data_IF_069677959565
#
_entry.id   IF_069677959565
#
_cell.length_a   1.000
_cell.length_b   1.000
_cell.length_c   1.000
_cell.angle_alpha   90.00
_cell.angle_beta   90.00
_cell.angle_gamma   90.00
#
_symmetry.space_group_name_H-M   'P 1'
#
loop_
_entity.id
_entity.type
_entity.pdbx_description
1 polymer ?
2 non-polymer ?
3 non-polymer ?
4 water ?
#
# COMPACT_ATOMS: atom_id res chain seq x y z
N UNK A 1 -14.30 17.37 -10.65
CA UNK A 1 -13.37 17.57 -9.49
C UNK A 1 -13.90 18.52 -8.39
N UNK A 2 -14.78 19.46 -8.79
CA UNK A 2 -15.39 20.49 -7.91
C UNK A 2 -16.11 19.94 -6.65
N UNK A 3 -15.89 20.60 -5.51
CA UNK A 3 -16.44 20.10 -4.24
C UNK A 3 -17.95 20.22 -4.12
N UNK A 4 -18.55 21.16 -4.83
CA UNK A 4 -20.00 21.37 -4.77
C UNK A 4 -20.77 20.37 -5.63
N UNK A 5 -20.07 19.71 -6.57
CA UNK A 5 -20.68 18.78 -7.52
C UNK A 5 -21.30 17.59 -6.80
N UNK A 6 -22.56 17.32 -7.14
CA UNK A 6 -23.34 16.21 -6.59
C UNK A 6 -22.53 14.91 -6.69
N UNK A 7 -22.45 14.16 -5.59
CA UNK A 7 -21.72 12.88 -5.59
C UNK A 7 -22.45 11.78 -6.40
N UNK A 8 -23.78 11.89 -6.51
CA UNK A 8 -24.59 11.03 -7.38
C UNK A 8 -24.87 11.72 -8.71
N UNK A 9 -23.81 11.90 -9.50
CA UNK A 9 -23.86 12.64 -10.77
C UNK A 9 -23.93 11.68 -11.97
N UNK A 10 -24.87 11.97 -12.87
CA UNK A 10 -25.06 11.18 -14.08
C UNK A 10 -24.00 11.50 -15.15
N UNK A 11 -23.68 12.79 -15.31
CA UNK A 11 -22.68 13.24 -16.32
C UNK A 11 -21.30 12.55 -16.14
N UNK A 12 -20.66 12.23 -17.26
CA UNK A 12 -19.31 11.71 -17.25
C UNK A 12 -18.39 12.88 -16.90
N UNK A 13 -17.48 12.67 -15.96
CA UNK A 13 -16.45 13.66 -15.68
C UNK A 13 -15.54 13.84 -16.89
N UNK A 14 -15.21 15.09 -17.20
CA UNK A 14 -14.26 15.40 -18.27
C UNK A 14 -12.92 15.65 -17.64
N UNK A 15 -11.95 14.81 -17.98
CA UNK A 15 -10.56 14.96 -17.54
C UNK A 15 -9.78 15.59 -18.66
N UNK A 16 -9.14 16.71 -18.35
CA UNK A 16 -8.43 17.53 -19.32
C UNK A 16 -6.99 17.01 -19.39
N UNK A 17 -6.63 16.37 -20.49
CA UNK A 17 -5.30 15.74 -20.60
C UNK A 17 -4.13 16.74 -20.67
N UNK A 18 -4.41 18.05 -20.84
CA UNK A 18 -3.38 19.09 -20.69
C UNK A 18 -2.96 19.29 -19.21
N UNK A 19 -3.73 18.71 -18.29
CA UNK A 19 -3.28 18.36 -16.92
C UNK A 19 -3.02 19.52 -15.96
N UNK A 20 -4.08 20.28 -15.66
CA UNK A 20 -4.04 21.25 -14.56
C UNK A 20 -4.02 20.46 -13.26
N UNK A 21 -5.08 19.68 -13.06
CA UNK A 21 -5.14 18.60 -12.07
C UNK A 21 -5.94 17.48 -12.68
N UNK A 22 -5.66 16.23 -12.31
CA UNK A 22 -6.34 15.08 -12.93
C UNK A 22 -6.58 13.92 -11.98
N UNK A 23 -7.65 14.05 -11.22
CA UNK A 23 -7.94 13.08 -10.17
C UNK A 23 -9.42 12.90 -10.08
N UNK A 24 -9.82 11.87 -9.35
CA UNK A 24 -11.22 11.70 -9.06
C UNK A 24 -11.27 11.16 -7.66
N UNK A 25 -11.99 11.85 -6.77
CA UNK A 25 -12.09 11.37 -5.42
C UNK A 25 -13.49 10.85 -5.15
N UNK A 26 -13.56 9.89 -4.24
CA UNK A 26 -14.85 9.34 -3.91
C UNK A 26 -14.83 8.83 -2.48
N UNK A 27 -15.90 9.11 -1.75
CA UNK A 27 -15.99 8.70 -0.37
C UNK A 27 -16.79 7.43 -0.35
N UNK A 28 -16.32 6.43 0.39
CA UNK A 28 -17.05 5.17 0.58
C UNK A 28 -17.59 5.27 2.00
N UNK A 29 -18.84 5.71 2.07
CA UNK A 29 -19.51 5.96 3.35
C UNK A 29 -20.94 5.40 3.30
N UNK A 30 -21.38 4.89 4.44
CA UNK A 30 -22.78 4.46 4.65
C UNK A 30 -23.19 3.35 3.70
N UNK A 31 -22.23 2.49 3.36
CA UNK A 31 -22.45 1.40 2.42
C UNK A 31 -22.69 0.10 3.12
N UNK A 32 -23.23 -0.85 2.37
CA UNK A 32 -23.46 -2.17 2.86
C UNK A 32 -23.04 -3.10 1.73
N UNK A 33 -22.63 -4.32 2.09
CA UNK A 33 -22.28 -5.26 1.04
C UNK A 33 -23.28 -5.31 -0.11
N UNK A 34 -22.71 -5.43 -1.31
CA UNK A 34 -23.46 -5.52 -2.57
C UNK A 34 -23.70 -4.18 -3.22
N UNK A 35 -23.50 -3.07 -2.48
CA UNK A 35 -23.68 -1.72 -3.07
C UNK A 35 -22.57 -1.45 -4.11
N UNK A 36 -22.94 -0.63 -5.08
CA UNK A 36 -22.10 -0.28 -6.21
C UNK A 36 -22.10 1.22 -6.46
N UNK A 37 -21.00 1.71 -7.02
CA UNK A 37 -20.84 3.13 -7.34
C UNK A 37 -20.27 3.13 -8.75
N UNK A 38 -20.90 3.87 -9.66
CA UNK A 38 -20.47 3.89 -11.08
C UNK A 38 -20.07 5.31 -11.47
N UNK A 39 -19.14 5.43 -12.40
CA UNK A 39 -18.75 6.76 -12.94
C UNK A 39 -18.10 6.62 -14.29
N UNK A 40 -18.54 7.46 -15.24
CA UNK A 40 -17.95 7.57 -16.56
C UNK A 40 -16.94 8.73 -16.61
N UNK A 41 -15.89 8.56 -17.41
CA UNK A 41 -14.85 9.57 -17.59
C UNK A 41 -14.54 9.75 -19.07
N UNK A 42 -14.38 11.00 -19.50
CA UNK A 42 -13.96 11.29 -20.88
C UNK A 42 -12.68 12.12 -20.83
N UNK A 43 -11.70 11.71 -21.63
CA UNK A 43 -10.41 12.37 -21.71
C UNK A 43 -10.47 13.42 -22.81
N UNK A 44 -10.21 14.67 -22.46
CA UNK A 44 -10.20 15.78 -23.43
C UNK A 44 -8.77 16.25 -23.66
N UNK A 45 -8.51 16.65 -24.88
CA UNK A 45 -7.16 16.96 -25.33
C UNK A 45 -7.31 17.95 -26.47
N UNK A 46 -7.72 19.16 -26.10
CA UNK A 46 -8.08 20.20 -27.07
C UNK A 46 -6.91 20.89 -27.73
N UNK A 47 -5.71 20.74 -27.16
CA UNK A 47 -4.47 21.18 -27.82
C UNK A 47 -3.84 20.12 -28.68
N UNK A 48 -4.41 18.91 -28.67
CA UNK A 48 -3.82 17.70 -29.26
C UNK A 48 -2.33 17.56 -28.91
N UNK A 49 -2.07 17.23 -27.64
CA UNK A 49 -0.76 16.78 -27.20
C UNK A 49 -0.52 15.37 -27.69
N UNK A 50 0.77 15.02 -27.77
CA UNK A 50 1.22 13.71 -28.18
C UNK A 50 1.22 12.73 -27.00
N UNK A 51 0.04 12.27 -26.64
CA UNK A 51 -0.15 11.36 -25.48
C UNK A 51 -0.12 9.87 -25.85
N UNK A 52 0.79 9.11 -25.23
CA UNK A 52 0.87 7.70 -25.44
C UNK A 52 -0.02 6.88 -24.51
N UNK A 53 0.01 7.20 -23.23
CA UNK A 53 -0.74 6.41 -22.19
C UNK A 53 -1.39 7.39 -21.29
N UNK A 54 -2.40 6.90 -20.56
CA UNK A 54 -2.94 7.64 -19.44
C UNK A 54 -2.90 6.64 -18.30
N UNK A 55 -2.06 6.95 -17.31
CA UNK A 55 -1.71 5.92 -16.29
C UNK A 55 -2.50 6.21 -15.04
N UNK A 57 -3.61 5.37 -11.05
CA UNK A 57 -3.16 4.86 -9.76
C UNK A 57 -4.24 5.16 -8.71
N UNK A 58 -4.24 4.38 -7.65
CA UNK A 58 -5.15 4.58 -6.50
C UNK A 58 -4.39 5.01 -5.25
N UNK A 59 -4.97 5.95 -4.49
CA UNK A 59 -4.54 6.27 -3.14
C UNK A 59 -5.80 6.28 -2.26
N UNK A 60 -5.58 6.18 -0.94
CA UNK A 60 -6.72 6.09 0.01
C UNK A 60 -6.29 6.76 1.28
N UNK A 61 -7.28 7.03 2.10
CA UNK A 61 -7.07 7.69 3.36
C UNK A 61 -8.34 7.97 4.12
N UNK A 62 -8.09 8.51 5.31
CA UNK A 62 -9.18 8.97 6.17
C UNK A 62 -10.13 7.85 6.51
N UNK A 63 -9.57 6.70 6.74
CA UNK A 63 -10.39 5.67 7.32
C UNK A 63 -10.97 6.12 8.67
N UNK A 64 -12.24 5.81 8.85
CA UNK A 64 -12.88 5.94 10.16
C UNK A 64 -13.73 4.76 10.50
N UNK A 65 -13.58 4.23 11.72
CA UNK A 65 -14.45 3.13 12.12
C UNK A 65 -15.90 3.52 12.31
N UNK A 66 -16.15 4.69 12.88
CA UNK A 66 -17.52 5.11 13.11
C UNK A 66 -18.38 4.07 13.86
N UNK A 67 -17.74 3.47 14.86
CA UNK A 67 -18.43 2.50 15.71
C UNK A 67 -18.57 1.09 15.21
N UNK A 68 -18.03 0.72 14.01
CA UNK A 68 -17.99 -0.67 13.69
C UNK A 68 -16.81 -1.29 14.38
N UNK A 69 -16.82 -2.60 14.51
CA UNK A 69 -15.74 -3.36 15.18
C UNK A 69 -14.41 -3.26 14.47
N UNK A 70 -14.42 -3.30 13.14
CA UNK A 70 -13.21 -3.14 12.39
C UNK A 70 -12.59 -1.75 12.56
N UNK A 71 -11.32 -1.76 12.96
CA UNK A 71 -10.51 -0.52 13.04
C UNK A 71 -9.31 -0.55 12.08
N UNK A 72 -9.26 -1.53 11.17
CA UNK A 72 -8.19 -1.59 10.21
C UNK A 72 -8.54 -0.96 8.89
N UNK A 73 -7.75 0.06 8.50
CA UNK A 73 -8.05 0.66 7.22
C UNK A 73 -7.98 -0.26 5.99
N UNK A 74 -6.97 -1.13 6.00
CA UNK A 74 -6.69 -1.98 4.83
C UNK A 74 -7.71 -3.11 4.73
N UNK A 75 -8.11 -3.68 5.87
CA UNK A 75 -9.18 -4.66 5.85
C UNK A 75 -10.47 -4.10 5.24
N UNK A 76 -10.82 -2.86 5.60
CA UNK A 76 -11.96 -2.26 4.94
C UNK A 76 -11.82 -2.01 3.42
N UNK A 77 -10.66 -1.48 3.07
CA UNK A 77 -10.26 -1.28 1.69
C UNK A 77 -10.41 -2.58 0.90
N UNK A 78 -10.00 -3.69 1.52
CA UNK A 78 -10.01 -5.00 0.88
C UNK A 78 -11.42 -5.58 0.65
N UNK A 79 -12.47 -4.92 1.15
CA UNK A 79 -13.84 -5.35 0.90
C UNK A 79 -14.40 -4.86 -0.46
N UNK A 80 -13.63 -3.99 -1.17
CA UNK A 80 -14.12 -3.36 -2.40
C UNK A 80 -13.33 -3.83 -3.60
N UNK A 81 -14.05 -3.97 -4.72
CA UNK A 81 -13.43 -4.37 -6.00
C UNK A 81 -13.78 -3.33 -7.02
N UNK A 82 -12.86 -3.12 -8.00
CA UNK A 82 -13.11 -2.22 -9.10
C UNK A 82 -13.15 -2.91 -10.46
N UNK A 83 -14.08 -2.46 -11.28
CA UNK A 83 -14.13 -2.89 -12.69
C UNK A 83 -13.94 -1.63 -13.51
N UNK A 84 -12.98 -1.66 -14.45
CA UNK A 84 -12.72 -0.55 -15.35
C UNK A 84 -12.75 -1.05 -16.78
N UNK A 85 -13.49 -0.35 -17.62
CA UNK A 85 -13.62 -0.76 -19.02
C UNK A 85 -13.54 0.48 -19.90
N UNK A 86 -13.26 0.26 -21.17
CA UNK A 86 -13.22 1.37 -22.14
C UNK A 86 -14.20 1.03 -23.24
N UNK A 87 -14.86 2.02 -23.80
CA UNK A 87 -15.77 1.74 -24.92
C UNK A 87 -15.45 2.59 -26.14
N UNK A 88 -15.37 3.90 -25.97
CA UNK A 88 -15.31 4.84 -27.11
C UNK A 88 -16.45 5.84 -27.01
N UNK A 96 -18.41 -2.63 -28.79
CA UNK A 96 -17.74 -3.59 -27.91
C UNK A 96 -17.10 -2.91 -26.68
N UNK A 97 -17.25 -3.52 -25.49
CA UNK A 97 -16.63 -3.00 -24.26
C UNK A 97 -15.36 -3.76 -23.93
N UNK A 98 -14.28 -3.02 -23.77
CA UNK A 98 -12.98 -3.57 -23.54
C UNK A 98 -12.77 -3.58 -22.01
N UNK A 99 -12.77 -4.76 -21.38
CA UNK A 99 -12.57 -4.87 -19.94
C UNK A 99 -11.07 -4.74 -19.75
N UNK A 100 -10.66 -3.80 -18.91
CA UNK A 100 -9.28 -3.71 -18.45
C UNK A 100 -9.17 -4.40 -17.11
N UNK A 101 -9.86 -3.88 -16.10
CA UNK A 101 -9.86 -4.50 -14.78
C UNK A 101 -11.24 -5.10 -14.55
N UNK A 102 -11.31 -6.30 -14.02
CA UNK A 102 -12.59 -7.01 -13.73
C UNK A 102 -12.56 -7.45 -12.30
N UNK A 103 -13.36 -6.78 -11.45
CA UNK A 103 -13.46 -7.11 -10.04
C UNK A 103 -12.16 -7.17 -9.31
N UNK A 104 -11.24 -6.27 -9.66
CA UNK A 104 -9.94 -6.18 -9.00
C UNK A 104 -10.01 -5.61 -7.56
N UNK A 105 -9.37 -6.32 -6.65
CA UNK A 105 -9.45 -5.94 -5.26
C UNK A 105 -8.75 -4.61 -5.07
N UNK A 106 -9.42 -3.65 -4.40
CA UNK A 106 -8.82 -2.31 -4.23
C UNK A 106 -7.55 -2.25 -3.40
N UNK A 107 -7.43 -3.15 -2.40
CA UNK A 107 -6.20 -3.21 -1.62
C UNK A 107 -5.01 -3.66 -2.53
N UNK A 108 -5.25 -4.65 -3.39
CA UNK A 108 -4.20 -5.09 -4.34
C UNK A 108 -3.86 -4.02 -5.39
N UNK A 109 -4.91 -3.31 -5.84
CA UNK A 109 -4.76 -2.26 -6.82
C UNK A 109 -3.96 -1.10 -6.18
N UNK A 110 -4.23 -0.85 -4.91
CA UNK A 110 -3.45 0.18 -4.21
C UNK A 110 -1.99 -0.17 -4.11
N UNK A 111 -1.67 -1.36 -3.57
CA UNK A 111 -0.30 -1.74 -3.38
C UNK A 111 0.48 -1.85 -4.68
N UNK A 113 -0.32 -0.13 -7.69
CA UNK A 113 -0.19 1.15 -8.37
C UNK A 113 0.45 2.26 -7.55
N UNK A 114 0.38 2.12 -6.24
CA UNK A 114 1.09 3.07 -5.32
C UNK A 114 2.49 2.67 -4.89
N UNK A 115 2.71 1.39 -4.65
CA UNK A 115 3.93 0.86 -4.08
C UNK A 115 4.70 0.02 -5.15
N UNK A 116 4.13 -0.32 -6.32
CA UNK A 116 4.77 -1.25 -7.24
C UNK A 116 5.15 -2.53 -6.50
N UNK A 117 4.26 -3.00 -5.63
CA UNK A 117 4.48 -4.22 -4.83
C UNK A 117 4.27 -5.41 -5.80
N UNK A 118 5.30 -6.26 -5.92
CA UNK A 118 5.24 -7.37 -6.88
C UNK A 118 4.25 -8.45 -6.56
N UNK A 119 4.12 -8.82 -5.31
CA UNK A 119 3.09 -9.80 -4.93
C UNK A 119 1.68 -9.28 -5.22
N UNK A 120 1.44 -8.00 -4.97
CA UNK A 120 0.14 -7.36 -5.34
C UNK A 120 -0.10 -7.39 -6.84
N UNK A 121 0.94 -7.04 -7.58
CA UNK A 121 0.90 -7.04 -9.04
C UNK A 121 0.60 -8.47 -9.51
N UNK A 122 1.14 -9.48 -8.82
CA UNK A 122 0.81 -10.87 -9.21
C UNK A 122 -0.68 -11.15 -9.09
N UNK A 123 -1.35 -10.64 -8.04
CA UNK A 123 -2.78 -10.87 -7.86
C UNK A 123 -3.55 -10.18 -8.99
N UNK A 124 -3.16 -8.95 -9.35
CA UNK A 124 -3.88 -8.30 -10.45
C UNK A 124 -3.61 -9.04 -11.79
N UNK A 125 -2.38 -9.53 -11.93
CA UNK A 125 -1.97 -10.20 -13.18
C UNK A 125 -2.65 -11.53 -13.38
N UNK A 126 -3.31 -12.05 -12.36
CA UNK A 126 -4.19 -13.22 -12.56
C UNK A 126 -5.16 -12.93 -13.70
N UNK A 127 -5.72 -11.69 -13.72
CA UNK A 127 -6.85 -11.37 -14.62
C UNK A 127 -6.44 -10.41 -15.75
N UNK A 128 -5.60 -9.46 -15.49
CA UNK A 128 -5.45 -8.35 -16.45
C UNK A 128 -4.62 -8.83 -17.64
N UNK A 129 -4.97 -8.31 -18.77
CA UNK A 129 -4.08 -8.39 -19.95
C UNK A 129 -2.86 -7.49 -19.73
N UNK A 130 -1.62 -8.05 -19.72
CA UNK A 130 -0.40 -7.26 -19.45
C UNK A 130 -0.25 -6.12 -20.39
N UNK A 131 -0.90 -6.11 -21.57
CA UNK A 131 -0.90 -4.97 -22.46
C UNK A 131 -1.24 -3.63 -21.72
N UNK A 132 -2.04 -3.71 -20.68
CA UNK A 132 -2.50 -2.52 -19.95
C UNK A 132 -1.65 -2.13 -18.76
N UNK A 133 -0.62 -2.89 -18.48
CA UNK A 133 0.22 -2.66 -17.33
C UNK A 133 1.39 -1.89 -17.73
N UNK A 134 1.64 -0.86 -16.93
CA UNK A 134 2.90 -0.12 -17.01
C UNK A 134 3.91 -0.72 -16.07
N UNK A 135 5.18 -0.50 -16.42
CA UNK A 135 6.36 -0.84 -15.58
C UNK A 135 6.25 -0.43 -14.13
N UNK A 136 5.67 0.76 -13.92
CA UNK A 136 5.59 1.46 -12.63
C UNK A 136 4.62 0.80 -11.69
N UNK A 137 3.75 -0.05 -12.23
CA UNK A 137 2.67 -0.65 -11.45
C UNK A 137 1.36 0.08 -11.72
N UNK A 138 1.33 1.14 -12.50
CA UNK A 138 0.08 1.84 -12.85
C UNK A 138 -0.60 1.17 -14.07
N UNK A 139 -1.89 1.40 -14.21
CA UNK A 139 -2.67 0.78 -15.26
C UNK A 139 -2.88 1.82 -16.36
N UNK A 140 -2.62 1.44 -17.61
CA UNK A 140 -2.95 2.28 -18.76
C UNK A 140 -4.43 2.17 -19.09
N UNK A 141 -5.16 3.28 -19.07
CA UNK A 141 -6.59 3.29 -19.34
C UNK A 141 -6.96 4.03 -20.65
N UNK A 142 -5.95 4.37 -21.44
CA UNK A 142 -6.13 5.15 -22.74
C UNK A 142 -6.15 4.20 -23.92
N UNK A 143 -7.32 3.95 -24.49
CA UNK A 143 -7.42 3.11 -25.66
C UNK A 143 -8.11 3.81 -26.81
N UNK A 144 -7.85 3.28 -28.00
CA UNK A 144 -8.53 3.70 -29.22
C UNK A 144 -9.10 2.42 -29.83
N UNK A 145 -10.42 2.31 -29.80
CA UNK A 145 -11.14 1.06 -30.13
C UNK A 145 -10.65 -0.17 -29.38
N UNK A 146 -10.32 0.02 -28.10
CA UNK A 146 -9.90 -1.10 -27.29
C UNK A 146 -8.43 -1.47 -27.43
N UNK A 147 -7.71 -0.78 -28.34
CA UNK A 147 -6.27 -0.98 -28.45
C UNK A 147 -5.50 0.24 -27.86
N UNK A 148 -4.38 -0.08 -27.27
CA UNK A 148 -3.54 0.95 -26.67
C UNK A 148 -2.91 1.70 -27.84
N UNK A 149 -2.64 2.98 -27.61
CA UNK A 149 -2.05 3.80 -28.67
C UNK A 149 -0.82 3.17 -29.31
N UNK A 150 0.07 2.50 -28.54
CA UNK A 150 1.27 1.94 -29.19
C UNK A 150 1.06 0.71 -30.11
N UNK A 151 -0.17 0.19 -30.12
CA UNK A 151 -0.54 -0.85 -31.05
C UNK A 151 -0.70 -0.30 -32.43
N UNK A 152 -0.93 1.01 -32.57
CA UNK A 152 -1.13 1.61 -33.90
C UNK A 152 0.23 2.00 -34.49
N UNK A 153 0.24 2.08 -35.82
CA UNK A 153 1.42 2.36 -36.61
C UNK A 153 1.61 3.88 -36.76
N UNK A 154 2.02 4.51 -35.67
CA UNK A 154 2.13 5.96 -35.64
C UNK A 154 0.80 6.63 -35.33
N UNK A 155 0.83 7.95 -35.28
CA UNK A 155 -0.31 8.79 -34.86
C UNK A 155 -0.64 9.70 -36.04
N UNK A 156 -1.92 9.73 -36.48
CA UNK A 156 -2.30 10.68 -37.54
C UNK A 156 -1.98 12.12 -37.14
N UNK A 157 -2.08 13.06 -38.08
CA UNK A 157 -1.68 14.45 -37.82
C UNK A 157 -2.32 14.98 -36.51
N UNK A 158 -3.64 14.86 -36.45
CA UNK A 158 -4.41 15.09 -35.23
C UNK A 158 -4.74 13.72 -34.60
N UNK A 159 -4.30 13.49 -33.33
CA UNK A 159 -4.59 12.21 -32.65
C UNK A 159 -6.06 12.07 -32.32
N UNK A 160 -6.59 10.85 -32.44
CA UNK A 160 -7.99 10.62 -32.11
C UNK A 160 -8.23 10.75 -30.60
N UNK A 161 -9.46 11.12 -30.25
CA UNK A 161 -9.95 11.06 -28.89
C UNK A 161 -9.78 9.62 -28.38
N UNK A 162 -9.31 9.52 -27.15
CA UNK A 162 -9.32 8.26 -26.44
C UNK A 162 -10.74 7.87 -26.06
N UNK A 163 -10.94 6.56 -26.00
CA UNK A 163 -12.19 5.91 -25.63
C UNK A 163 -12.68 6.36 -24.28
N UNK A 164 -14.00 6.45 -24.13
CA UNK A 164 -14.66 6.68 -22.85
C UNK A 164 -14.21 5.62 -21.84
N UNK A 165 -14.00 6.04 -20.60
CA UNK A 165 -13.71 5.12 -19.47
C UNK A 165 -14.97 4.97 -18.57
N UNK A 166 -15.28 3.75 -18.15
CA UNK A 166 -16.39 3.46 -17.23
C UNK A 166 -15.81 2.66 -16.06
N UNK A 168 -16.68 0.88 -12.10
CA UNK A 168 -17.69 0.47 -11.15
C UNK A 168 -16.92 -0.03 -9.94
N UNK A 169 -17.25 0.52 -8.78
CA UNK A 169 -16.70 0.05 -7.52
C UNK A 169 -17.82 -0.69 -6.86
N UNK A 170 -17.52 -1.87 -6.38
CA UNK A 170 -18.49 -2.61 -5.56
C UNK A 170 -17.95 -3.02 -4.22
N UNK A 171 -18.87 -3.02 -3.25
CA UNK A 171 -18.63 -3.56 -1.93
C UNK A 171 -18.96 -5.03 -2.05
N UNK A 172 -17.94 -5.88 -1.99
CA UNK A 172 -18.14 -7.32 -2.26
C UNK A 172 -19.06 -7.97 -1.21
N UNK A 173 -20.07 -8.72 -1.65
CA UNK A 173 -21.06 -9.27 -0.73
C UNK A 173 -20.76 -10.75 -0.41
N UNK A 174 -20.07 -10.98 0.71
CA UNK A 174 -19.67 -12.34 1.12
C UNK A 174 -20.85 -13.30 1.38
N UNK A 175 -21.75 -12.87 2.26
CA UNK A 175 -22.85 -13.70 2.77
C UNK A 175 -22.42 -14.80 3.77
N UNK A 176 -21.17 -14.79 4.19
CA UNK A 176 -20.64 -15.66 5.21
C UNK A 176 -21.20 -15.35 6.59
N UNK A 177 -21.65 -16.40 7.28
CA UNK A 177 -21.97 -16.28 8.70
C UNK A 177 -20.90 -16.95 9.55
N UNK A 178 -20.90 -16.62 10.84
CA UNK A 178 -19.95 -17.19 11.81
C UNK A 178 -20.66 -18.18 12.74
N UNK A 179 -19.90 -18.70 13.68
CA UNK A 179 -20.39 -19.73 14.60
C UNK A 179 -21.60 -19.26 15.42
N UNK A 180 -21.74 -17.93 15.62
CA UNK A 180 -22.92 -17.37 16.32
C UNK A 180 -24.08 -16.98 15.39
N UNK A 181 -23.98 -17.32 14.11
CA UNK A 181 -25.05 -17.07 13.14
C UNK A 181 -25.12 -15.65 12.64
N UNK A 182 -24.03 -14.92 12.87
CA UNK A 182 -23.96 -13.52 12.52
C UNK A 182 -23.17 -13.32 11.24
N UNK A 184 -20.46 -12.11 9.04
CA UNK A 184 -19.12 -11.68 9.36
C UNK A 184 -18.68 -10.26 8.88
N UNK A 185 -19.07 -9.86 7.67
CA UNK A 185 -18.81 -8.52 7.16
C UNK A 185 -19.50 -7.40 7.96
N UNK A 186 -20.35 -7.76 8.93
CA UNK A 186 -20.88 -6.77 9.86
C UNK A 186 -19.77 -6.07 10.69
N UNK A 187 -18.55 -6.63 10.78
CA UNK A 187 -17.41 -5.91 11.40
C UNK A 187 -17.19 -4.55 10.73
N UNK A 188 -17.64 -4.38 9.49
CA UNK A 188 -17.32 -3.15 8.74
C UNK A 188 -18.45 -2.15 8.82
N UNK A 189 -19.50 -2.49 9.57
CA UNK A 189 -20.67 -1.67 9.64
C UNK A 189 -20.31 -0.28 10.14
N UNK A 190 -20.63 0.73 9.37
CA UNK A 190 -20.36 2.07 9.75
C UNK A 190 -19.05 2.59 9.25
N UNK A 191 -18.10 1.72 8.91
CA UNK A 191 -16.81 2.16 8.40
C UNK A 191 -16.91 3.09 7.18
N UNK A 192 -15.95 3.99 7.08
CA UNK A 192 -15.83 4.82 5.91
C UNK A 192 -14.38 5.04 5.54
N UNK A 193 -14.17 5.46 4.31
CA UNK A 193 -12.81 5.63 3.79
C UNK A 193 -12.93 6.44 2.53
N UNK A 194 -11.84 7.10 2.16
CA UNK A 194 -11.80 7.98 1.01
C UNK A 194 -10.82 7.41 -0.02
N UNK A 195 -11.23 7.46 -1.30
CA UNK A 195 -10.32 7.04 -2.39
C UNK A 195 -10.04 8.18 -3.31
N UNK A 196 -8.85 8.16 -3.91
CA UNK A 196 -8.48 9.10 -4.99
C UNK A 196 -7.89 8.30 -6.15
N UNK A 197 -8.49 8.42 -7.33
CA UNK A 197 -7.95 7.83 -8.57
C UNK A 197 -7.26 8.93 -9.37
N UNK A 198 -5.95 8.77 -9.60
CA UNK A 198 -5.14 9.73 -10.32
C UNK A 198 -4.92 9.27 -11.76
N UNK A 199 -4.81 10.20 -12.70
CA UNK A 199 -4.62 9.87 -14.10
C UNK A 199 -3.48 10.70 -14.61
N UNK A 200 -2.41 10.05 -15.03
CA UNK A 200 -1.14 10.71 -15.46
C UNK A 200 -0.94 10.48 -16.97
N UNK A 201 -1.03 11.52 -17.79
CA UNK A 201 -0.75 11.31 -19.23
C UNK A 201 0.72 11.25 -19.39
N UNK A 202 1.17 10.38 -20.30
CA UNK A 202 2.57 10.23 -20.62
C UNK A 202 2.89 10.56 -22.08
N UNK A 203 4.13 10.99 -22.28
CA UNK A 203 4.67 11.16 -23.62
C UNK A 203 5.03 9.81 -24.20
N UNK A 204 5.34 9.85 -25.49
CA UNK A 204 5.76 8.66 -26.21
C UNK A 204 7.07 8.08 -25.64
N UNK A 205 7.89 8.88 -24.93
CA UNK A 205 9.08 8.36 -24.28
C UNK A 205 8.74 7.76 -22.92
N UNK A 206 7.46 7.78 -22.53
CA UNK A 206 7.01 7.28 -21.22
C UNK A 206 7.03 8.26 -20.06
N UNK A 207 7.63 9.43 -20.25
CA UNK A 207 7.65 10.45 -19.21
C UNK A 207 6.29 11.13 -19.04
N UNK A 208 6.00 11.60 -17.82
CA UNK A 208 4.82 12.43 -17.62
C UNK A 208 4.89 13.67 -18.45
N UNK A 209 3.77 14.08 -19.04
CA UNK A 209 3.78 15.28 -19.89
C UNK A 209 4.18 16.51 -19.05
N UNK A 210 5.03 17.36 -19.63
CA UNK A 210 5.65 18.48 -18.90
C UNK A 210 4.68 19.66 -18.73
N UNK B 1 21.34 -12.81 18.32
CA UNK B 1 22.01 -13.55 17.20
C UNK B 1 23.40 -12.97 16.94
N UNK B 2 24.42 -13.83 16.94
CA UNK B 2 25.84 -13.41 17.01
C UNK B 2 26.41 -12.96 15.65
N UNK B 3 27.55 -12.28 15.70
CA UNK B 3 28.13 -11.68 14.49
C UNK B 3 28.52 -12.60 13.30
N UNK B 4 28.62 -13.91 13.51
CA UNK B 4 28.94 -14.83 12.41
C UNK B 4 27.74 -15.22 11.52
N UNK B 5 26.55 -14.72 11.85
CA UNK B 5 25.38 -14.83 10.97
C UNK B 5 25.59 -14.03 9.68
N UNK B 10 18.46 -18.79 7.31
CA UNK B 10 17.14 -19.40 7.16
C UNK B 10 16.51 -19.81 8.54
N UNK B 11 17.34 -20.14 9.53
CA UNK B 11 16.83 -20.34 10.92
C UNK B 11 16.10 -19.07 11.46
N UNK B 12 14.96 -19.23 12.16
CA UNK B 12 14.25 -18.08 12.71
C UNK B 12 15.02 -17.53 13.90
N UNK B 13 14.88 -16.23 14.12
CA UNK B 13 15.50 -15.56 15.25
C UNK B 13 14.69 -15.88 16.49
N UNK B 14 15.37 -16.13 17.60
CA UNK B 14 14.71 -16.39 18.89
C UNK B 14 15.05 -15.25 19.80
N UNK B 15 14.02 -14.57 20.31
CA UNK B 15 14.18 -13.43 21.20
C UNK B 15 13.70 -13.82 22.58
N UNK B 16 14.67 -13.94 23.48
CA UNK B 16 14.43 -14.12 24.91
C UNK B 16 14.00 -12.79 25.52
N UNK B 17 12.72 -12.71 25.84
CA UNK B 17 12.11 -11.48 26.31
C UNK B 17 12.67 -11.05 27.68
N UNK B 18 13.14 -12.02 28.48
CA UNK B 18 13.81 -11.75 29.77
C UNK B 18 15.17 -11.06 29.61
N UNK B 22 16.19 -6.92 23.36
CA UNK B 22 16.55 -7.73 22.22
C UNK B 22 16.60 -6.84 20.96
N UNK B 23 17.65 -6.95 20.17
CA UNK B 23 17.71 -6.27 18.89
C UNK B 23 18.17 -7.22 17.80
N UNK B 24 17.70 -6.93 16.58
CA UNK B 24 18.11 -7.65 15.37
C UNK B 24 18.66 -6.58 14.45
N UNK B 25 19.90 -6.77 13.99
CA UNK B 25 20.43 -5.86 12.97
C UNK B 25 20.46 -6.48 11.53
N UNK B 26 20.27 -5.64 10.51
CA UNK B 26 20.39 -6.06 9.13
C UNK B 26 21.07 -5.00 8.26
N UNK B 27 22.03 -5.45 7.44
CA UNK B 27 22.80 -4.58 6.55
C UNK B 27 22.08 -4.51 5.19
N UNK B 28 21.70 -3.31 4.76
CA UNK B 28 21.15 -3.08 3.40
C UNK B 28 22.30 -2.65 2.51
N UNK B 29 22.87 -3.62 1.80
CA UNK B 29 24.05 -3.39 0.94
C UNK B 29 24.08 -4.42 -0.18
N UNK B 30 24.68 -4.06 -1.29
CA UNK B 30 24.69 -4.91 -2.51
C UNK B 30 23.28 -5.17 -3.03
N UNK B 31 22.38 -4.18 -2.91
CA UNK B 31 20.99 -4.34 -3.24
C UNK B 31 20.56 -3.53 -4.44
N UNK B 32 19.53 -4.04 -5.12
CA UNK B 32 18.99 -3.41 -6.26
C UNK B 32 17.44 -3.26 -6.11
N UNK B 33 16.91 -2.28 -6.81
CA UNK B 33 15.47 -2.12 -6.62
C UNK B 33 14.74 -3.40 -6.98
N UNK B 34 13.79 -3.77 -6.11
CA UNK B 34 12.99 -4.96 -6.23
C UNK B 34 13.48 -6.07 -5.33
N UNK B 35 14.70 -5.97 -4.80
CA UNK B 35 15.25 -6.97 -3.89
C UNK B 35 14.48 -6.98 -2.54
N UNK B 36 14.37 -8.17 -1.95
CA UNK B 36 13.70 -8.42 -0.64
C UNK B 36 14.58 -9.24 0.33
N UNK B 37 14.51 -8.88 1.62
CA UNK B 37 15.12 -9.63 2.70
C UNK B 37 13.97 -10.07 3.64
N UNK B 38 14.02 -11.29 4.16
CA UNK B 38 12.91 -11.81 4.99
C UNK B 38 13.49 -12.48 6.22
N UNK B 39 12.80 -12.32 7.35
CA UNK B 39 13.23 -12.94 8.59
C UNK B 39 12.03 -13.31 9.44
N UNK B 40 12.08 -14.50 10.05
CA UNK B 40 11.08 -14.94 11.01
C UNK B 40 11.69 -14.79 12.42
N UNK B 41 10.86 -14.40 13.38
CA UNK B 41 11.24 -14.33 14.79
C UNK B 41 10.20 -15.05 15.65
N UNK B 42 10.70 -15.73 16.68
CA UNK B 42 9.88 -16.34 17.74
C UNK B 42 10.30 -15.71 19.10
N UNK B 43 9.33 -15.19 19.87
CA UNK B 43 9.58 -14.66 21.22
C UNK B 43 9.52 -15.80 22.24
N UNK B 44 10.52 -15.91 23.11
CA UNK B 44 10.51 -16.94 24.16
C UNK B 44 10.40 -16.28 25.52
N UNK B 45 9.76 -17.02 26.42
CA UNK B 45 9.46 -16.51 27.74
C UNK B 45 9.44 -17.65 28.76
N UNK B 49 7.56 -14.56 32.75
CA UNK B 49 7.35 -13.11 32.84
C UNK B 49 5.96 -12.70 32.40
N UNK B 50 5.37 -11.74 33.14
CA UNK B 50 4.08 -11.17 32.80
C UNK B 50 4.29 -10.07 31.77
N UNK B 51 3.98 -10.38 30.51
CA UNK B 51 4.27 -9.45 29.39
C UNK B 51 2.96 -9.13 28.65
N UNK B 52 2.69 -7.82 28.45
CA UNK B 52 1.51 -7.34 27.79
C UNK B 52 1.79 -7.06 26.31
N UNK B 53 2.80 -6.25 26.07
CA UNK B 53 3.18 -5.85 24.70
C UNK B 53 4.63 -6.15 24.44
N UNK B 54 4.96 -6.22 23.14
CA UNK B 54 6.36 -6.28 22.72
C UNK B 54 6.48 -5.16 21.70
N UNK B 55 7.13 -4.10 22.10
CA UNK B 55 7.20 -2.87 21.31
C UNK B 55 8.43 -2.85 20.45
N UNK B 57 10.75 -0.77 17.71
CA UNK B 57 11.20 0.45 17.04
C UNK B 57 12.35 0.15 16.10
N UNK B 58 12.56 1.10 15.21
CA UNK B 58 13.68 1.09 14.25
C UNK B 58 14.74 2.15 14.61
N UNK B 59 16.02 1.83 14.44
CA UNK B 59 17.11 2.80 14.35
C UNK B 59 17.90 2.47 13.12
N UNK B 60 18.72 3.43 12.66
CA UNK B 60 19.63 3.16 11.56
C UNK B 60 20.92 3.89 11.76
N UNK B 61 21.85 3.55 10.90
CA UNK B 61 23.10 4.25 10.86
C UNK B 61 24.07 3.65 9.88
N UNK B 62 25.29 4.14 9.97
CA UNK B 62 26.37 3.70 9.11
C UNK B 62 26.07 3.83 7.59
N UNK B 63 25.29 4.82 7.21
CA UNK B 63 25.13 5.13 5.77
C UNK B 63 26.50 5.38 5.11
N UNK B 64 26.67 4.77 3.92
CA UNK B 64 27.90 4.92 3.06
C UNK B 64 27.42 5.08 1.66
N UNK B 65 27.89 6.15 0.96
CA UNK B 65 27.45 6.30 -0.46
C UNK B 65 28.08 5.22 -1.36
N UNK B 66 29.29 4.78 -1.04
CA UNK B 66 30.06 3.82 -1.89
C UNK B 66 30.06 4.08 -3.41
N UNK B 67 30.37 5.32 -3.74
CA UNK B 67 30.37 5.73 -5.13
C UNK B 67 29.05 6.08 -5.76
N UNK B 68 27.89 5.78 -5.15
CA UNK B 68 26.65 6.32 -5.66
C UNK B 68 26.47 7.83 -5.56
N UNK B 69 25.66 8.39 -6.46
CA UNK B 69 25.48 9.85 -6.47
C UNK B 69 24.73 10.35 -5.24
N UNK B 70 23.86 9.53 -4.69
CA UNK B 70 23.16 9.91 -3.47
C UNK B 70 24.09 9.84 -2.26
N UNK B 71 24.05 10.90 -1.44
CA UNK B 71 24.84 10.98 -0.20
C UNK B 71 23.93 11.34 0.95
N UNK B 72 22.61 11.31 0.75
CA UNK B 72 21.65 11.51 1.81
C UNK B 72 21.26 10.18 2.48
N UNK B 73 21.59 10.02 3.77
CA UNK B 73 21.16 8.78 4.46
C UNK B 73 19.66 8.50 4.43
N UNK B 74 18.91 9.58 4.70
CA UNK B 74 17.47 9.50 4.84
C UNK B 74 16.81 9.17 3.49
N UNK B 75 17.34 9.70 2.39
CA UNK B 75 16.76 9.48 1.08
C UNK B 75 16.97 7.98 0.76
N UNK B 76 18.15 7.43 1.07
CA UNK B 76 18.31 5.99 0.83
C UNK B 76 17.39 5.17 1.69
N UNK B 77 17.30 5.51 2.97
CA UNK B 77 16.38 4.82 3.86
C UNK B 77 14.94 4.80 3.35
N UNK B 78 14.53 5.90 2.71
CA UNK B 78 13.22 6.11 2.14
C UNK B 78 12.94 5.20 0.97
N UNK B 79 13.98 4.50 0.46
CA UNK B 79 13.75 3.61 -0.65
C UNK B 79 13.26 2.23 -0.20
N UNK B 80 13.21 2.00 1.12
CA UNK B 80 12.83 0.69 1.66
C UNK B 80 11.47 0.73 2.37
N UNK B 81 10.84 -0.45 2.41
CA UNK B 81 9.53 -0.67 3.06
C UNK B 81 9.62 -1.91 3.88
N UNK B 82 8.77 -2.04 4.88
CA UNK B 82 8.73 -3.26 5.66
C UNK B 82 7.34 -3.71 5.86
N UNK B 83 7.16 -5.03 5.66
CA UNK B 83 5.92 -5.65 5.92
C UNK B 83 6.20 -6.48 7.18
N UNK B 84 5.31 -6.41 8.16
CA UNK B 84 5.45 -7.22 9.37
C UNK B 84 4.12 -7.88 9.62
N UNK B 85 4.14 -9.19 9.81
CA UNK B 85 2.91 -9.88 10.15
C UNK B 85 3.16 -10.90 11.24
N UNK B 86 2.07 -11.35 11.85
CA UNK B 86 2.12 -12.42 12.85
C UNK B 86 1.29 -13.64 12.38
N UNK B 87 1.70 -14.81 12.85
CA UNK B 87 1.15 -16.12 12.47
C UNK B 87 0.77 -16.90 13.73
N UNK B 88 1.78 -17.27 14.49
CA UNK B 88 1.59 -18.21 15.59
C UNK B 88 2.82 -18.97 15.96
N UNK B 96 -4.49 -17.18 7.19
CA UNK B 96 -4.47 -16.96 8.64
C UNK B 96 -3.27 -16.12 9.13
N UNK B 97 -2.86 -15.10 8.36
CA UNK B 97 -1.80 -14.19 8.79
C UNK B 97 -2.41 -12.82 9.15
N UNK B 98 -1.86 -12.19 10.18
CA UNK B 98 -2.32 -10.89 10.66
C UNK B 98 -1.25 -9.88 10.23
N UNK B 99 -1.59 -9.01 9.29
CA UNK B 99 -0.65 -8.06 8.73
C UNK B 99 -0.70 -6.74 9.50
N UNK B 100 0.35 -6.50 10.26
CA UNK B 100 0.47 -5.32 11.12
C UNK B 100 0.89 -4.16 10.29
N UNK B 101 2.11 -4.21 9.74
CA UNK B 101 2.64 -3.21 8.87
C UNK B 101 2.64 -3.76 7.44
N UNK B 102 2.20 -2.98 6.45
CA UNK B 102 2.11 -3.41 5.07
C UNK B 102 2.85 -2.38 4.23
N UNK B 103 4.03 -2.76 3.72
CA UNK B 103 4.87 -1.83 2.94
C UNK B 103 5.02 -0.44 3.57
N UNK B 104 5.20 -0.40 4.89
CA UNK B 104 5.50 0.86 5.65
C UNK B 104 6.82 1.39 5.24
N UNK B 105 6.84 2.65 4.83
CA UNK B 105 8.09 3.30 4.52
C UNK B 105 9.05 3.32 5.72
N UNK B 106 10.31 2.90 5.54
CA UNK B 106 11.25 2.82 6.68
C UNK B 106 11.58 4.13 7.26
N UNK B 107 11.66 5.19 6.44
CA UNK B 107 11.98 6.52 7.00
C UNK B 107 10.81 6.87 7.94
N UNK B 108 9.59 6.68 7.49
CA UNK B 108 8.43 7.06 8.30
C UNK B 108 8.37 6.25 9.59
N UNK B 109 8.69 4.95 9.46
CA UNK B 109 8.74 4.07 10.61
C UNK B 109 9.82 4.55 11.61
N UNK B 110 11.01 4.88 11.15
CA UNK B 110 12.01 5.50 12.05
C UNK B 110 11.49 6.76 12.76
N UNK B 111 10.96 7.67 11.99
CA UNK B 111 10.57 8.93 12.60
C UNK B 111 9.46 8.77 13.62
N UNK B 113 8.77 5.78 15.34
CA UNK B 113 9.15 4.88 16.44
C UNK B 113 10.36 5.29 17.24
N UNK B 114 11.28 6.01 16.62
CA UNK B 114 12.43 6.63 17.31
C UNK B 114 12.15 7.97 17.97
N UNK B 115 11.47 8.89 17.27
CA UNK B 115 11.19 10.25 17.71
C UNK B 115 9.72 10.57 18.05
N UNK B 116 8.81 9.63 17.85
CA UNK B 116 7.39 9.88 18.02
C UNK B 116 6.91 11.13 17.23
N UNK B 117 7.41 11.23 15.99
CA UNK B 117 7.13 12.38 15.10
C UNK B 117 5.71 12.22 14.58
N UNK B 118 4.84 13.18 14.92
CA UNK B 118 3.40 13.09 14.62
C UNK B 118 3.09 13.00 13.13
N UNK B 119 3.88 13.67 12.32
CA UNK B 119 3.66 13.72 10.88
C UNK B 119 3.97 12.37 10.24
N UNK B 120 5.07 11.76 10.66
CA UNK B 120 5.40 10.41 10.19
C UNK B 120 4.36 9.48 10.71
N UNK B 121 3.93 9.62 11.96
CA UNK B 121 2.97 8.68 12.51
C UNK B 121 1.69 8.75 11.67
N UNK B 122 1.30 9.94 11.23
CA UNK B 122 0.10 10.03 10.38
C UNK B 122 0.27 9.23 9.09
N UNK B 123 1.47 9.20 8.53
CA UNK B 123 1.76 8.45 7.32
C UNK B 123 1.53 6.94 7.56
N UNK B 124 2.02 6.44 8.67
CA UNK B 124 1.85 5.00 9.00
C UNK B 124 0.41 4.71 9.37
N UNK B 125 -0.25 5.68 10.00
CA UNK B 125 -1.66 5.53 10.37
C UNK B 125 -2.64 5.52 9.21
N UNK B 126 -2.22 5.89 7.99
CA UNK B 126 -2.97 5.57 6.75
C UNK B 126 -3.42 4.09 6.76
N UNK B 127 -2.46 3.23 7.11
CA UNK B 127 -2.56 1.81 6.88
C UNK B 127 -2.77 1.02 8.16
N UNK B 128 -2.06 1.35 9.23
CA UNK B 128 -2.04 0.45 10.38
C UNK B 128 -3.34 0.45 11.17
N UNK B 129 -3.67 -0.70 11.70
CA UNK B 129 -4.78 -0.75 12.67
C UNK B 129 -4.23 -0.04 13.98
N UNK B 130 -4.91 0.97 14.50
CA UNK B 130 -4.38 1.60 15.75
C UNK B 130 -4.34 0.69 16.96
N UNK B 131 -5.02 -0.46 16.92
CA UNK B 131 -4.83 -1.49 17.99
C UNK B 131 -3.34 -1.87 18.19
N UNK B 132 -2.48 -1.64 17.21
CA UNK B 132 -1.05 -2.04 17.28
C UNK B 132 -0.09 -0.88 17.67
N UNK B 133 -0.63 0.30 17.82
CA UNK B 133 0.21 1.49 17.99
C UNK B 133 0.25 1.91 19.38
N UNK B 134 1.47 1.98 19.90
CA UNK B 134 1.67 2.43 21.28
C UNK B 134 1.80 3.94 21.27
N UNK B 135 1.34 4.61 22.35
CA UNK B 135 1.38 6.09 22.44
C UNK B 135 2.78 6.60 22.27
N UNK B 136 3.77 5.78 22.61
CA UNK B 136 5.18 6.16 22.40
C UNK B 136 5.64 6.30 20.95
N UNK B 137 4.82 5.85 19.97
CA UNK B 137 5.26 5.67 18.55
C UNK B 137 5.76 4.29 18.18
N UNK B 138 6.02 3.43 19.14
CA UNK B 138 6.47 2.05 18.86
C UNK B 138 5.28 1.22 18.44
N UNK B 139 5.59 0.09 17.79
CA UNK B 139 4.59 -0.86 17.33
C UNK B 139 4.60 -2.12 18.16
N UNK B 140 3.43 -2.53 18.61
CA UNK B 140 3.20 -3.76 19.36
C UNK B 140 3.12 -4.87 18.36
N UNK B 141 4.03 -5.84 18.47
CA UNK B 141 4.06 -6.95 17.51
C UNK B 141 3.70 -8.26 18.21
N UNK B 142 3.20 -8.16 19.44
CA UNK B 142 2.89 -9.38 20.25
C UNK B 142 1.41 -9.69 20.17
N UNK B 143 1.06 -10.77 19.47
CA UNK B 143 -0.28 -11.20 19.31
C UNK B 143 -0.36 -12.67 19.73
N UNK B 144 -1.57 -13.05 20.11
CA UNK B 144 -1.93 -14.44 20.43
C UNK B 144 -3.09 -14.74 19.53
N UNK B 145 -2.88 -15.63 18.57
CA UNK B 145 -3.86 -15.86 17.48
C UNK B 145 -4.40 -14.58 16.83
N UNK B 146 -3.47 -13.67 16.55
CA UNK B 146 -3.77 -12.42 15.85
C UNK B 146 -4.35 -11.29 16.73
N UNK B 147 -4.66 -11.59 17.99
CA UNK B 147 -5.23 -10.57 18.90
C UNK B 147 -4.13 -10.08 19.84
N UNK B 148 -4.10 -8.78 20.12
CA UNK B 148 -3.15 -8.26 21.15
C UNK B 148 -3.58 -8.80 22.51
N UNK B 149 -2.59 -8.91 23.39
CA UNK B 149 -2.84 -9.50 24.74
C UNK B 149 -4.00 -8.80 25.45
N UNK B 150 -4.10 -7.45 25.39
CA UNK B 150 -5.22 -6.79 26.09
C UNK B 150 -6.64 -7.02 25.58
N UNK B 151 -6.78 -7.60 24.36
CA UNK B 151 -8.09 -7.98 23.85
C UNK B 151 -8.70 -9.13 24.60
N UNK B 152 -7.89 -9.91 25.36
CA UNK B 152 -8.34 -11.11 26.08
C UNK B 152 -8.86 -10.78 27.47
N UNK B 153 -9.64 -11.70 28.03
CA UNK B 153 -10.19 -11.52 29.37
C UNK B 153 -9.26 -12.14 30.42
N UNK B 154 -8.21 -11.40 30.72
CA UNK B 154 -7.15 -11.80 31.63
C UNK B 154 -6.29 -12.91 31.07
N UNK B 155 -5.18 -13.18 31.75
CA UNK B 155 -4.17 -14.10 31.27
C UNK B 155 -4.39 -15.39 32.08
N UNK B 156 -4.20 -16.56 31.44
CA UNK B 156 -4.20 -17.80 32.25
C UNK B 156 -3.01 -17.84 33.22
N UNK B 157 -3.01 -18.82 34.12
CA UNK B 157 -1.89 -18.98 35.05
C UNK B 157 -0.60 -19.27 34.27
N UNK B 158 -0.73 -19.99 33.14
CA UNK B 158 0.37 -20.25 32.18
C UNK B 158 0.14 -19.48 30.85
N UNK B 159 0.79 -18.30 30.67
CA UNK B 159 0.49 -17.48 29.47
C UNK B 159 0.93 -18.18 28.18
N UNK B 160 0.02 -18.29 27.21
CA UNK B 160 0.37 -18.92 25.94
C UNK B 160 1.35 -18.03 25.16
N UNK B 161 2.31 -18.66 24.49
CA UNK B 161 3.42 -17.97 23.84
C UNK B 161 2.87 -17.06 22.71
N UNK B 162 3.56 -15.97 22.46
CA UNK B 162 3.13 -15.10 21.39
C UNK B 162 3.30 -15.72 20.02
N UNK B 163 2.55 -15.20 19.05
CA UNK B 163 2.61 -15.63 17.65
C UNK B 163 4.00 -15.36 17.07
N UNK B 164 4.44 -16.21 16.17
CA UNK B 164 5.62 -15.94 15.37
C UNK B 164 5.48 -14.64 14.58
N UNK B 165 6.56 -13.87 14.54
CA UNK B 165 6.61 -12.65 13.72
C UNK B 165 7.42 -12.91 12.45
N UNK B 166 6.91 -12.46 11.32
CA UNK B 166 7.65 -12.53 10.07
C UNK B 166 7.81 -11.13 9.51
N UNK B 168 9.52 -8.66 6.26
CA UNK B 168 10.11 -8.59 4.94
C UNK B 168 10.42 -7.16 4.61
N UNK B 169 11.69 -6.90 4.34
CA UNK B 169 12.15 -5.57 3.90
C UNK B 169 12.34 -5.58 2.39
N UNK B 170 11.79 -4.60 1.71
CA UNK B 170 12.00 -4.57 0.26
C UNK B 170 12.45 -3.21 -0.25
N UNK B 171 13.27 -3.29 -1.26
CA UNK B 171 13.79 -2.10 -1.92
C UNK B 171 12.72 -1.77 -2.94
N UNK B 172 11.93 -0.70 -2.77
CA UNK B 172 10.87 -0.35 -3.75
C UNK B 172 11.48 -0.20 -5.14
N UNK B 173 10.72 -0.60 -6.16
CA UNK B 173 11.20 -0.58 -7.52
C UNK B 173 10.36 0.42 -8.27
N UNK B 174 10.86 1.66 -8.41
CA UNK B 174 10.08 2.76 -8.98
C UNK B 174 9.88 2.72 -10.51
N UNK B 175 10.85 2.19 -11.23
CA UNK B 175 10.79 2.11 -12.70
C UNK B 175 10.68 3.43 -13.47
N UNK B 176 10.91 4.56 -12.82
CA UNK B 176 10.90 5.86 -13.46
C UNK B 176 12.22 6.16 -14.16
N UNK B 177 12.10 6.67 -15.37
CA UNK B 177 13.22 7.27 -16.08
C UNK B 177 13.16 8.79 -15.96
N UNK B 178 14.33 9.43 -16.02
CA UNK B 178 14.41 10.90 -16.11
C UNK B 178 14.38 11.34 -17.57
N UNK B 179 14.46 12.64 -17.81
CA UNK B 179 14.43 13.17 -19.17
C UNK B 179 15.52 12.58 -20.06
N UNK B 180 16.69 12.30 -19.49
CA UNK B 180 17.80 11.69 -20.25
C UNK B 180 17.53 10.18 -20.54
N UNK B 181 16.49 9.65 -19.91
CA UNK B 181 16.06 8.28 -20.10
C UNK B 181 16.74 7.30 -19.18
N UNK B 182 17.31 7.81 -18.09
CA UNK B 182 18.06 6.96 -17.17
C UNK B 182 17.21 6.65 -15.97
N UNK B 184 15.96 6.58 -12.49
CA UNK B 184 16.11 7.55 -11.41
C UNK B 184 16.77 7.03 -10.13
N UNK B 185 16.35 5.85 -9.69
CA UNK B 185 16.85 5.27 -8.47
C UNK B 185 18.31 4.85 -8.64
N UNK B 186 18.89 5.00 -9.85
CA UNK B 186 20.31 4.73 -10.00
C UNK B 186 21.19 5.69 -9.17
N UNK B 187 20.60 6.79 -8.71
CA UNK B 187 21.31 7.62 -7.71
C UNK B 187 21.72 6.86 -6.41
N UNK B 188 20.94 5.84 -6.07
CA UNK B 188 21.28 4.99 -4.90
C UNK B 188 22.25 3.81 -5.17
N UNK B 189 22.71 3.65 -6.43
CA UNK B 189 23.55 2.50 -6.78
C UNK B 189 24.80 2.50 -5.93
N UNK B 190 24.98 1.40 -5.17
CA UNK B 190 26.11 1.19 -4.29
C UNK B 190 25.90 1.64 -2.85
N UNK B 191 24.84 2.39 -2.57
CA UNK B 191 24.67 2.91 -1.21
C UNK B 191 24.48 1.71 -0.26
N UNK B 192 24.92 1.85 0.97
CA UNK B 192 24.69 0.88 2.01
C UNK B 192 24.22 1.58 3.29
N UNK B 193 23.46 0.86 4.13
CA UNK B 193 23.05 1.40 5.44
C UNK B 193 22.72 0.24 6.37
N UNK B 194 22.79 0.48 7.67
CA UNK B 194 22.55 -0.54 8.66
C UNK B 194 21.26 -0.17 9.43
N UNK B 195 20.44 -1.19 9.64
CA UNK B 195 19.18 -1.09 10.43
C UNK B 195 19.30 -1.87 11.72
N UNK B 196 18.58 -1.42 12.74
CA UNK B 196 18.44 -2.20 13.98
C UNK B 196 17.00 -2.09 14.42
N UNK B 197 16.38 -3.23 14.58
CA UNK B 197 15.05 -3.35 15.15
C UNK B 197 15.28 -3.71 16.62
N UNK B 198 14.71 -2.91 17.53
CA UNK B 198 14.69 -3.22 18.95
C UNK B 198 13.32 -3.81 19.34
N UNK B 199 13.31 -4.74 20.30
CA UNK B 199 12.05 -5.33 20.79
C UNK B 199 11.97 -5.21 22.30
N UNK B 200 11.10 -4.33 22.81
CA UNK B 200 10.99 -4.09 24.29
C UNK B 200 9.70 -4.73 24.85
N UNK B 201 9.84 -5.71 25.75
CA UNK B 201 8.66 -6.28 26.44
C UNK B 201 8.16 -5.35 27.52
N UNK B 202 6.84 -5.21 27.68
CA UNK B 202 6.28 -4.33 28.70
C UNK B 202 5.40 -5.14 29.66
N UNK B 203 5.32 -4.61 30.87
CA UNK B 203 4.39 -5.13 31.87
C UNK B 203 2.98 -4.70 31.56
N UNK B 204 2.00 -5.24 32.28
CA UNK B 204 0.65 -4.81 32.09
C UNK B 204 0.33 -3.33 32.39
N UNK B 205 1.16 -2.68 33.21
CA UNK B 205 1.14 -1.25 33.43
C UNK B 205 1.87 -0.41 32.39
N UNK B 206 2.38 -1.05 31.34
CA UNK B 206 2.97 -0.32 30.22
C UNK B 206 4.46 -0.11 30.33
N UNK B 207 5.04 -0.38 31.50
CA UNK B 207 6.45 -0.15 31.77
C UNK B 207 7.32 -1.31 31.25
N UNK B 208 8.55 -1.00 30.87
CA UNK B 208 9.49 -2.03 30.40
C UNK B 208 9.68 -3.07 31.47
N UNK B 209 9.79 -4.34 31.09
CA UNK B 209 10.01 -5.39 32.11
C UNK B 209 11.38 -5.23 32.83
#
# INVERSE_FOLDING_TARGET
NDIKSKDATFASGTLDLSAKENSASVNLSNLKPGDKLTKDFQFENNGSLAIKEVLXALNYGDFKANGGSNTSPEDFLSQFEVTLLTVGKEGGNGYPKNIILDDANLKDLYLXSAKNDAAAAEKIKKQIDPKFLNASGKVNVATIDGKTAPEYDGVPKTPTDFDQVQXEIQFKDDKTKDEKGLXVQNKYQGNSIKLQFSFEATQWNGLTIK
NDIKSKDATFASGTLDLSAKENSASVNLSNLKPGDKLTKDFQFENNGSLAIKEVLXALNYGDFKANGGSNTSPEDFLSQFEVTLLTVGKEGGNGYPKNIILDDANLKDLYLXSAKNDAAAAEKIKKQIDPKFLNASGKVNVATIDGKTAPEYDGVPKTPTDFDQVQXEIQFKDDKTKDEKGLXVQNKYQGNSIKLQFSFEATQWNGLTIK
#
